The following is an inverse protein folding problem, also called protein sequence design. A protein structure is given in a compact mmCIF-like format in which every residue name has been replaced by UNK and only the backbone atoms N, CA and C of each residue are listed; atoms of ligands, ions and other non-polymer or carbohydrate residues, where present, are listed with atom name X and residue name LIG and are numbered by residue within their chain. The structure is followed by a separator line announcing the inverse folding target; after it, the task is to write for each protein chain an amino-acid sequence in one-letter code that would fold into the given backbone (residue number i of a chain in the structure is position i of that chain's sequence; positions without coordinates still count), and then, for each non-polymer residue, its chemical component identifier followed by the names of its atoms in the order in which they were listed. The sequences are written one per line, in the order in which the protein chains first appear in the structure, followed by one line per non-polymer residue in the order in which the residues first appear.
data_IF_393010968391
#
_entry.id   IF_393010968391
#
_cell.length_a   1.000
_cell.length_b   1.000
_cell.length_c   1.000
_cell.angle_alpha   90.00
_cell.angle_beta   90.00
_cell.angle_gamma   90.00
#
_symmetry.space_group_name_H-M   'P 1'
#
loop_
_entity.id
_entity.type
_entity.pdbx_description
1 polymer ?
#
# COMPACT_ATOMS: atom_id res chain seq x y z
N UNK A 1 27.68 -2.77 -49.46
CA UNK A 1 28.78 -2.16 -48.87
C UNK A 1 28.42 -2.74 -47.48
N UNK A 2 28.98 -3.74 -46.97
CA UNK A 2 28.76 -3.91 -45.41
C UNK A 2 29.80 -4.08 -44.47
N UNK A 3 29.33 -3.30 -43.66
CA UNK A 3 30.19 -2.66 -41.90
C UNK A 3 30.32 -3.59 -41.45
N UNK A 4 31.00 -4.57 -41.06
CA UNK A 4 31.32 -4.95 -39.78
C UNK A 4 31.21 -4.46 -38.97
N UNK A 5 30.96 -4.63 -37.91
CA UNK A 5 31.07 -3.88 -36.62
C UNK A 5 31.44 -4.82 -35.43
N UNK A 6 33.06 -4.81 -35.39
CA UNK A 6 32.91 -5.22 -34.32
C UNK A 6 32.73 -5.07 -32.85
N UNK A 7 31.99 -5.79 -32.50
CA UNK A 7 31.79 -4.99 -30.76
C UNK A 7 32.70 -6.48 -29.88
N UNK A 8 33.84 -6.41 -29.44
CA UNK A 8 35.15 -6.92 -28.82
C UNK A 8 35.59 -6.12 -27.52
N UNK A 9 35.46 -4.98 -26.63
CA UNK A 9 36.11 -4.33 -26.16
C UNK A 9 35.79 -4.81 -24.50
N UNK A 10 36.48 -5.72 -24.40
CA UNK A 10 36.30 -6.38 -23.17
C UNK A 10 36.83 -4.99 -21.70
N UNK A 11 35.75 -5.19 -21.43
CA UNK A 11 35.52 -4.19 -20.11
C UNK A 11 36.17 -4.40 -19.08
N UNK A 12 37.45 -3.80 -19.03
CA UNK A 12 38.78 -3.81 -18.23
C UNK A 12 38.03 -3.58 -16.34
N UNK A 13 38.22 -4.06 -15.46
CA UNK A 13 37.40 -3.97 -14.29
C UNK A 13 37.60 -2.95 -13.55
N UNK A 14 36.62 -1.52 -13.20
CA UNK A 14 37.23 -0.44 -12.76
C UNK A 14 37.83 -0.63 -11.43
N UNK A 15 39.02 0.05 -11.39
CA UNK A 15 39.53 0.61 -10.06
C UNK A 15 38.93 1.03 -9.21
N UNK A 16 38.88 -0.15 -7.79
CA UNK A 16 38.03 0.48 -6.68
C UNK A 16 38.74 1.83 -6.19
N UNK A 17 39.90 2.05 -6.10
CA UNK A 17 40.78 3.14 -5.82
C UNK A 17 40.15 4.64 -6.03
N UNK A 18 39.58 5.16 -7.22
CA UNK A 18 39.01 5.69 -8.31
C UNK A 18 38.12 6.61 -7.32
N UNK A 19 38.52 7.84 -7.34
CA UNK A 19 37.18 8.94 -6.46
C UNK A 19 35.89 9.03 -6.95
N UNK A 20 35.95 8.91 -8.53
CA UNK A 20 34.55 8.52 -9.02
C UNK A 20 33.72 7.05 -7.82
N UNK A 21 34.58 6.09 -8.08
CA UNK A 21 33.94 4.88 -7.25
C UNK A 21 33.46 5.11 -5.96
N UNK A 22 34.09 6.06 -5.30
CA UNK A 22 33.38 6.31 -3.53
C UNK A 22 32.45 7.02 -3.64
N UNK A 23 32.68 8.57 -4.48
CA UNK A 23 31.54 9.21 -5.07
C UNK A 23 30.26 8.55 -5.19
N UNK A 24 30.36 7.66 -5.65
CA UNK A 24 28.86 6.91 -6.30
C UNK A 24 28.83 6.30 -5.59
N UNK A 25 29.31 5.47 -4.78
CA UNK A 25 29.23 4.37 -2.98
C UNK A 25 28.33 5.20 -2.28
N UNK A 26 29.02 6.38 -1.74
CA UNK A 26 28.42 7.51 -1.10
C UNK A 26 27.12 7.78 -1.55
N UNK A 27 26.81 8.31 -2.66
CA UNK A 27 25.47 8.54 -2.94
C UNK A 27 24.70 7.35 -3.25
N UNK A 28 24.81 6.36 -2.96
CA UNK A 28 23.71 5.16 -3.26
C UNK A 28 23.78 4.45 -1.64
N UNK A 29 24.64 4.87 -0.73
CA UNK A 29 24.40 4.84 0.13
C UNK A 29 23.19 5.52 1.34
N UNK A 30 23.62 7.05 0.94
CA UNK A 30 22.61 8.33 1.07
C UNK A 30 21.68 8.41 0.62
N UNK A 31 20.66 7.47 -0.63
CA UNK A 31 19.81 7.27 -0.91
C UNK A 31 19.01 6.25 -0.19
N UNK A 32 19.91 4.89 0.08
CA UNK A 32 19.55 3.90 0.85
C UNK A 32 19.06 4.27 2.32
N UNK A 33 19.42 5.30 2.98
CA UNK A 33 19.62 5.71 4.28
C UNK A 33 18.07 6.45 4.58
N UNK A 34 17.76 7.18 3.38
CA UNK A 34 16.68 8.31 3.12
C UNK A 34 15.35 7.48 2.38
N UNK A 35 15.75 6.02 1.81
CA UNK A 35 14.35 5.13 1.84
C UNK A 35 14.24 4.50 3.24
N UNK A 36 14.87 4.17 3.76
CA UNK A 36 14.95 3.67 5.42
C UNK A 36 14.23 4.57 6.55
N UNK A 37 14.73 6.16 6.57
CA UNK A 37 13.95 6.97 7.08
C UNK A 37 12.56 7.22 6.55
N UNK A 38 11.87 7.17 5.65
CA UNK A 38 10.91 7.61 4.62
C UNK A 38 9.91 6.73 5.32
N UNK A 39 10.31 5.44 5.64
CA UNK A 39 9.82 3.81 6.52
C UNK A 39 9.78 3.91 7.81
N UNK A 40 10.72 5.26 8.80
CA UNK A 40 10.53 4.99 10.17
C UNK A 40 9.28 5.20 10.49
N UNK A 41 9.30 4.11 11.34
CA UNK A 41 7.50 4.49 11.99
C UNK A 41 7.70 5.65 12.79
N UNK A 42 6.34 6.58 12.69
CA UNK A 42 6.61 7.54 13.99
C UNK A 42 4.61 7.61 14.67
N UNK A 43 5.20 7.50 15.86
CA UNK A 43 4.01 7.21 17.48
C UNK A 43 2.83 7.89 16.80
N UNK A 44 3.01 9.43 15.99
CA UNK A 44 2.14 10.52 16.47
C UNK A 44 1.36 9.81 14.25
N UNK A 45 2.23 9.09 13.40
CA UNK A 45 1.66 9.00 12.50
C UNK A 45 0.84 7.58 12.46
N UNK A 46 1.43 6.38 13.68
CA UNK A 46 0.56 5.56 13.68
C UNK A 46 -1.08 5.95 14.41
N UNK A 47 -0.88 6.46 15.20
CA UNK A 47 -1.93 7.16 16.01
C UNK A 47 -3.15 7.40 15.11
N UNK A 48 -2.68 8.41 13.94
CA UNK A 48 -3.08 8.80 12.97
C UNK A 48 -4.21 7.65 12.00
N UNK A 49 -3.25 7.02 11.44
CA UNK A 49 -3.73 5.76 10.60
C UNK A 49 -4.88 5.01 11.36
N UNK A 50 -4.09 4.43 12.86
CA UNK A 50 -5.33 4.09 13.70
C UNK A 50 -6.68 4.53 13.96
N UNK A 51 -6.54 5.55 14.06
CA UNK A 51 -7.89 6.86 14.30
C UNK A 51 -8.72 6.63 12.61
N UNK A 52 -8.02 7.07 11.53
CA UNK A 52 -8.48 6.95 10.32
C UNK A 52 -9.00 5.31 9.36
N UNK A 53 -8.61 3.89 10.29
CA UNK A 53 -8.93 2.95 10.10
C UNK A 53 -10.41 2.75 11.50
N UNK A 54 -9.97 3.22 11.98
CA UNK A 54 -11.62 3.08 13.10
C UNK A 54 -13.19 4.04 12.77
N UNK A 55 -12.12 4.96 12.50
CA UNK A 55 -13.53 6.24 11.69
C UNK A 55 -14.52 5.28 10.15
N UNK A 56 -13.22 4.78 9.71
CA UNK A 56 -13.79 4.21 8.76
C UNK A 56 -14.44 2.84 8.57
N UNK A 57 -14.05 2.25 9.85
CA UNK A 57 -15.25 0.92 10.50
C UNK A 57 -14.30 -0.57 9.31
N UNK A 58 -13.17 -0.40 8.51
CA UNK A 58 -13.09 -1.08 7.59
C UNK A 58 -13.91 -1.33 6.36
N UNK A 59 -14.89 0.22 6.45
CA UNK A 59 -16.12 -0.30 5.11
C UNK A 59 -15.03 -0.07 3.95
N UNK A 60 -15.65 -0.63 3.19
CA UNK A 60 -15.60 -0.95 1.75
C UNK A 60 -15.49 0.63 1.16
N UNK A 61 -14.79 1.16 0.42
CA UNK A 61 -15.25 2.89 -0.22
C UNK A 61 -16.20 1.99 -1.64
N UNK A 62 -17.70 2.84 -2.22
CA UNK A 62 -18.59 2.56 -2.73
C UNK A 62 -17.77 2.81 -4.21
N UNK A 63 -18.14 1.99 -5.29
CA UNK A 63 -17.83 2.02 -6.67
C UNK A 63 -17.83 3.36 -7.11
N UNK A 64 -18.66 3.76 -6.45
CA UNK A 64 -18.69 5.30 -7.38
C UNK A 64 -17.80 6.26 -7.23
N UNK A 65 -17.30 6.46 -5.61
CA UNK A 65 -16.77 7.23 -5.08
C UNK A 65 -14.95 6.74 -5.28
N UNK A 66 -14.69 5.10 -5.68
CA UNK A 66 -13.94 5.02 -6.39
C UNK A 66 -13.34 5.34 -8.14
N UNK A 67 -14.70 5.43 -8.41
CA UNK A 67 -14.92 5.76 -10.10
C UNK A 67 -14.49 7.20 -10.06
N UNK A 68 -14.58 8.22 -8.89
CA UNK A 68 -14.48 9.38 -8.92
C UNK A 68 -12.85 9.89 -8.88
N UNK A 69 -12.16 8.82 -8.03
CA UNK A 69 -10.64 8.76 -7.51
C UNK A 69 -10.04 8.24 -9.01
N UNK A 70 -10.59 7.41 -9.86
CA UNK A 70 -10.47 7.00 -10.64
C UNK A 70 -10.01 8.32 -12.12
N UNK A 71 -11.19 8.96 -11.84
CA UNK A 71 -11.63 9.95 -12.64
C UNK A 71 -10.20 11.13 -12.64
N UNK A 72 -10.48 11.24 -11.05
CA UNK A 72 -9.05 12.45 -10.78
C UNK A 72 -7.57 11.70 -11.01
N UNK A 73 -7.38 10.67 -10.64
CA UNK A 73 -6.36 10.10 -11.21
C UNK A 73 -5.72 10.35 -12.71
N UNK A 74 -6.47 10.02 -13.73
CA UNK A 74 -6.65 9.73 -14.87
C UNK A 74 -6.90 11.23 -15.45
N UNK A 75 -7.00 12.45 -14.95
CA UNK A 75 -7.45 13.18 -15.00
C UNK A 75 -5.94 14.28 -14.73
N UNK A 76 -5.55 14.19 -13.37
CA UNK A 76 -4.15 14.62 -13.07
C UNK A 76 -2.75 14.18 -13.94
N UNK A 77 -3.06 12.84 -14.69
CA UNK A 77 -1.82 12.37 -14.93
C UNK A 77 -1.83 11.66 -16.23
N UNK A 78 -3.15 11.76 -17.25
CA UNK A 78 -2.91 11.08 -18.52
C UNK A 78 -3.38 12.12 -19.41
N UNK A 79 -2.41 12.54 -20.74
CA UNK A 79 -3.37 12.86 -21.61
C UNK A 79 -3.83 12.75 -22.40
N UNK A 80 -5.54 13.59 -22.10
CA UNK A 80 -6.55 13.62 -22.97
C UNK A 80 -7.35 12.11 -22.29
N UNK A 81 -7.28 11.78 -21.10
CA UNK A 81 -8.17 10.45 -20.38
C UNK A 81 -9.33 10.40 -21.25
N UNK A 82 -9.70 9.56 -22.06
CA UNK A 82 -10.68 8.95 -22.20
C UNK A 82 -11.80 8.10 -21.27
N UNK A 83 -12.82 7.68 -21.23
CA UNK A 83 -13.92 6.88 -20.57
C UNK A 83 -13.55 5.43 -20.32
N UNK A 84 -12.53 5.20 -21.19
CA UNK A 84 -12.16 3.44 -21.63
C UNK A 84 -10.79 3.67 -19.73
N UNK A 85 -10.21 4.43 -20.29
CA UNK A 85 -8.86 4.86 -19.73
C UNK A 85 -9.38 5.08 -17.91
N UNK A 86 -9.95 5.38 -17.83
CA UNK A 86 -11.15 6.07 -16.35
C UNK A 86 -11.72 4.70 -15.61
N UNK A 87 -12.20 3.89 -16.96
CA UNK A 87 -12.65 2.35 -16.15
C UNK A 87 -11.37 1.48 -15.92
N UNK A 88 -10.51 1.83 -16.50
CA UNK A 88 -9.56 0.94 -16.51
C UNK A 88 -8.88 0.83 -14.93
N UNK A 89 -8.73 2.07 -14.66
CA UNK A 89 -8.01 2.74 -13.20
C UNK A 89 -9.45 2.51 -12.09
N UNK A 90 -10.57 2.59 -12.50
CA UNK A 90 -10.97 2.52 -11.70
C UNK A 90 -11.41 0.77 -11.13
N UNK A 91 -11.11 0.04 -12.19
CA UNK A 91 -11.14 -1.45 -12.03
C UNK A 91 -10.11 -1.87 -11.15
N UNK A 92 -8.88 -1.15 -11.66
CA UNK A 92 -8.19 -1.29 -10.65
C UNK A 92 -7.75 -1.50 -9.33
N UNK A 93 -8.21 -0.28 -9.04
CA UNK A 93 -8.85 0.14 -7.86
C UNK A 93 -9.94 -0.38 -6.91
N UNK A 94 -10.93 -1.14 -7.52
CA UNK A 94 -11.37 -1.94 -7.20
C UNK A 94 -10.58 -3.87 -7.11
N UNK A 95 -10.07 -3.62 -7.53
CA UNK A 95 -9.51 -4.91 -7.47
C UNK A 95 -8.45 -5.01 -6.54
N UNK A 96 -7.89 -3.77 -6.26
CA UNK A 96 -6.97 -3.77 -4.92
C UNK A 96 -7.62 -3.94 -4.06
N UNK A 97 -8.73 -2.87 -3.38
CA UNK A 97 -9.69 -3.03 -2.80
C UNK A 97 -10.11 -4.71 -2.21
N UNK A 98 -10.11 -5.59 -3.19
CA UNK A 98 -10.92 -6.67 -2.80
C UNK A 98 -9.72 -7.89 -2.81
N UNK A 99 -8.71 -7.20 -3.24
CA UNK A 99 -7.70 -8.48 -3.26
C UNK A 99 -6.58 -8.43 -2.20
N UNK A 100 -6.70 -7.46 -1.49
CA UNK A 100 -5.93 -6.85 -0.37
C UNK A 100 -6.61 -6.92 0.63
N UNK A 101 -7.83 -6.99 0.92
CA UNK A 101 -8.56 -6.95 2.32
C UNK A 101 -8.01 -8.10 2.91
N UNK A 102 -7.18 -7.88 4.30
CA UNK A 102 -7.13 -9.10 5.03
C UNK A 102 -8.40 -9.63 5.94
N UNK A 103 -8.82 -11.05 5.73
CA UNK A 103 -9.98 -11.54 6.60
C UNK A 103 -11.27 -10.78 7.07
N UNK A 104 -12.05 -10.62 5.64
CA UNK A 104 -13.46 -9.64 6.30
C UNK A 104 -13.72 -10.22 6.70
N UNK A 105 -13.72 -11.14 8.02
CA UNK A 105 -14.07 -12.02 8.49
C UNK A 105 -14.51 -11.70 10.06
N UNK A 106 -12.98 -10.83 9.97
CA UNK A 106 -12.26 -10.92 11.66
C UNK A 106 -12.73 -9.61 12.10
N UNK A 107 -13.19 -9.32 13.47
CA UNK A 107 -13.67 -7.66 14.18
C UNK A 107 -11.98 -7.17 14.03
N UNK A 108 -11.91 -6.14 13.42
CA UNK A 108 -10.93 -4.61 14.04
C UNK A 108 -9.43 -5.00 14.57
N UNK A 109 -9.93 -5.46 15.45
CA UNK A 109 -8.73 -5.59 16.90
C UNK A 109 -7.95 -7.23 16.07
N UNK A 110 -8.85 -8.12 15.98
CA UNK A 110 -7.82 -9.60 15.41
C UNK A 110 -7.41 -8.95 14.23
N UNK A 111 -7.81 -8.48 13.32
CA UNK A 111 -7.02 -8.18 11.81
C UNK A 111 -6.03 -7.48 12.01
N UNK A 112 -6.02 -6.20 13.31
CA UNK A 112 -4.73 -5.75 13.28
C UNK A 112 -3.27 -6.30 13.99
N UNK A 113 -4.00 -7.06 14.65
CA UNK A 113 -2.88 -7.85 15.12
C UNK A 113 -2.38 -9.14 14.50
N UNK A 114 -3.32 -9.46 13.54
CA UNK A 114 -2.82 -10.35 12.61
C UNK A 114 -1.97 -10.11 11.72
N UNK A 115 -2.41 -8.74 11.11
CA UNK A 115 -1.91 -7.76 10.05
C UNK A 115 -0.18 -7.28 10.41
N UNK A 116 -0.19 -7.25 11.84
CA UNK A 116 1.57 -6.57 12.36
C UNK A 116 1.84 -7.80 12.83
N UNK A 117 1.58 -9.27 12.76
CA UNK A 117 2.39 -10.59 12.66
C UNK A 117 2.76 -11.14 11.09
N UNK A 118 2.23 -10.23 10.08
CA UNK A 118 2.91 -10.26 8.68
C UNK A 118 4.05 -10.07 8.44
N UNK A 119 5.12 -10.63 8.27
CA UNK A 119 6.34 -10.03 7.40
C UNK A 119 6.11 -8.79 6.20
N UNK A 120 5.24 -9.15 6.01
CA UNK A 120 4.91 -8.93 4.17
C UNK A 120 3.59 -7.96 4.10
N UNK A 121 4.03 -6.79 3.47
CA UNK A 121 2.65 -5.15 3.62
C UNK A 121 1.74 -5.89 2.15
N UNK A 122 1.44 -6.96 1.91
CA UNK A 122 0.67 -7.41 0.98
C UNK A 122 -0.55 -7.25 0.73
N UNK A 123 -1.50 -7.22 2.45
CA UNK A 123 -3.10 -7.31 2.96
C UNK A 123 -2.44 -6.16 3.06
N UNK A 124 -3.94 -5.60 3.54
CA UNK A 124 -4.70 -4.24 4.14
C UNK A 124 -5.45 -4.53 5.09
N UNK A 125 -5.65 -4.22 6.47
CA UNK A 125 -6.15 -4.09 7.12
C UNK A 125 -7.27 -3.47 6.68
N UNK A 126 -7.48 -2.16 5.99
CA UNK A 126 -8.63 -0.93 5.68
C UNK A 126 -7.85 -0.73 4.17
N UNK A 127 -7.92 -1.58 3.22
CA UNK A 127 -7.80 -1.39 1.75
C UNK A 127 -8.11 0.14 1.24
N UNK A 128 -9.61 0.59 1.88
CA UNK A 128 -10.03 1.95 1.36
C UNK A 128 -9.10 2.90 2.22
N UNK A 129 -8.52 2.95 3.27
CA UNK A 129 -7.40 3.70 4.09
C UNK A 129 -6.46 3.85 2.76
N UNK A 130 -5.98 2.51 2.68
CA UNK A 130 -4.55 2.47 2.25
C UNK A 130 -4.60 3.19 0.49
N UNK A 131 -6.13 3.00 -0.16
CA UNK A 131 -6.31 3.32 -1.24
C UNK A 131 -5.96 5.22 -1.59
N UNK A 132 -6.45 5.79 -0.17
CA UNK A 132 -6.97 7.48 -0.06
C UNK A 132 -5.23 7.93 0.40
N UNK A 133 -4.77 6.84 1.32
CA UNK A 133 -3.29 7.34 1.73
C UNK A 133 -2.45 7.58 0.38
N UNK A 134 -2.82 6.89 -0.75
CA UNK A 134 -2.02 6.64 -2.16
C UNK A 134 -2.58 7.30 -2.99
N UNK A 135 -3.34 8.22 -2.99
CA UNK A 135 -4.31 9.23 -3.69
C UNK A 135 -4.02 10.48 -3.31
N UNK A 136 -3.52 10.28 -1.82
CA UNK A 136 -3.14 11.55 -1.43
C UNK A 136 -1.40 11.73 -2.00
N UNK A 137 -0.66 10.98 -1.47
CA UNK A 137 0.42 10.74 -2.41
C UNK A 137 0.57 11.42 -3.87
N UNK A 138 -0.39 10.41 -4.45
CA UNK A 138 -0.42 10.94 -6.02
C UNK A 138 -0.79 12.40 -6.42
N UNK A 139 -2.01 13.16 -5.00
CA UNK A 139 -2.06 14.57 -5.19
C UNK A 139 -1.10 15.16 -4.68
N UNK A 140 -0.44 15.19 -3.79
CA UNK A 140 1.06 15.78 -3.35
C UNK A 140 2.23 15.63 -4.59
N UNK A 141 1.99 14.45 -5.20
CA UNK A 141 3.16 14.75 -6.49
C UNK A 141 2.47 15.89 -7.57
N UNK A 142 1.34 15.76 -7.62
CA UNK A 142 0.28 16.72 -8.47
C UNK A 142 0.86 17.87 -8.31
N UNK A 143 0.34 18.83 -6.82
CA UNK A 143 0.91 19.84 -6.46
C UNK A 143 2.16 20.11 -6.89
N UNK A 144 3.04 19.44 -6.70
CA UNK A 144 4.53 18.98 -7.16
C UNK A 144 5.07 19.57 -8.85
N UNK A 145 4.51 19.15 -9.61
CA UNK A 145 4.11 18.81 -10.72
C UNK A 145 3.40 18.71 -11.57
N UNK A 146 2.22 20.32 -11.39
CA UNK A 146 1.50 20.72 -12.18
C UNK A 146 0.98 20.52 -13.36
N UNK A 147 2.21 20.74 -14.05
CA UNK A 147 1.92 20.48 -16.00
C UNK A 147 2.98 19.34 -16.56
N UNK A 148 3.16 18.18 -15.51
CA UNK A 148 3.13 16.94 -16.36
C UNK A 148 2.65 16.10 -16.42
N UNK A 149 2.45 15.66 -17.36
CA UNK A 149 1.17 14.83 -18.16
C UNK A 149 1.96 13.27 -18.52
N UNK A 150 1.80 11.79 -18.03
CA UNK A 150 2.13 10.66 -18.35
C UNK A 150 1.66 10.13 -19.62
N UNK A 151 2.72 9.15 -20.15
CA UNK A 151 1.77 8.49 -21.55
C UNK A 151 0.56 7.57 -20.65
N UNK A 152 -0.07 7.09 -22.22
CA UNK A 152 -1.39 5.99 -21.58
C UNK A 152 -0.79 4.90 -20.53
N UNK A 153 -1.67 5.03 -19.49
CA UNK A 153 -1.53 4.03 -18.58
C UNK A 153 -0.53 4.37 -17.48
N UNK A 154 -0.18 5.89 -17.55
CA UNK A 154 0.81 6.49 -16.47
C UNK A 154 -0.21 6.43 -14.95
N UNK A 155 -1.96 6.41 -14.94
CA UNK A 155 -2.37 6.73 -13.86
C UNK A 155 -2.59 5.61 -13.25
N UNK A 156 -2.15 4.37 -14.12
CA UNK A 156 -2.27 2.97 -13.44
C UNK A 156 -1.33 2.42 -12.67
N UNK A 157 -0.10 2.72 -13.59
CA UNK A 157 0.96 2.50 -12.85
C UNK A 157 1.57 3.19 -11.45
N UNK A 158 1.17 4.53 -11.31
CA UNK A 158 1.60 5.94 -10.40
C UNK A 158 0.17 4.89 -9.21
N UNK A 159 -1.37 4.36 -9.71
CA UNK A 159 -1.85 3.98 -8.17
C UNK A 159 -1.41 2.86 -7.76
N UNK A 160 -0.39 1.65 -8.43
CA UNK A 160 -0.06 0.43 -8.25
C UNK A 160 0.94 0.70 -7.13
N UNK A 161 2.28 1.65 -7.55
CA UNK A 161 3.02 2.22 -7.05
C UNK A 161 2.87 2.85 -5.44
N UNK A 162 1.70 3.72 -5.42
CA UNK A 162 1.49 4.60 -4.32
C UNK A 162 0.51 3.80 -3.12
N UNK A 163 -0.26 2.52 -3.68
CA UNK A 163 -0.71 1.71 -2.84
C UNK A 163 0.10 1.10 -2.10
N UNK A 164 1.17 0.62 -3.38
CA UNK A 164 2.49 -0.61 -2.09
C UNK A 164 3.22 0.46 -1.05
N UNK A 165 3.36 1.39 -1.33
CA UNK A 165 4.63 2.24 -0.70
C UNK A 165 3.15 2.71 0.55
N UNK A 166 1.61 3.26 0.30
CA UNK A 166 1.09 3.18 1.12
C UNK A 166 1.04 2.14 2.40
N UNK A 167 0.70 0.96 1.75
CA UNK A 167 0.48 -0.36 2.92
C UNK A 167 1.54 -0.35 3.50
N UNK A 168 2.69 -0.29 2.66
CA UNK A 168 3.76 -0.36 3.58
C UNK A 168 4.85 0.34 4.59
N UNK A 169 4.10 1.75 4.43
CA UNK A 169 4.05 2.98 5.37
C UNK A 169 3.16 2.93 6.46
N UNK A 170 1.75 2.17 5.83
CA UNK A 170 1.17 1.84 7.08
C UNK A 170 0.94 0.71 8.00
N UNK A 171 2.07 -0.05 7.64
CA UNK A 171 2.26 -0.94 7.99
C UNK A 171 3.02 -1.18 9.45
N UNK A 172 4.48 -0.72 8.66
CA UNK A 172 5.26 -0.25 9.65
C UNK A 172 4.85 0.68 10.86
N UNK A 173 4.17 1.58 10.42
CA UNK A 173 3.63 2.51 11.62
C UNK A 173 2.66 1.52 12.32
N UNK A 174 1.69 0.81 12.09
CA UNK A 174 0.68 0.40 12.85
C UNK A 174 1.30 -0.65 14.02
N UNK A 175 2.44 -1.66 13.05
CA UNK A 175 3.57 -2.40 13.69
C UNK A 175 4.35 -2.05 15.04
N UNK A 176 3.97 -0.44 14.84
CA UNK A 176 5.17 0.09 16.06
C UNK A 176 4.24 0.56 17.33
N UNK A 177 3.20 0.25 17.17
CA UNK A 177 1.92 0.63 18.06
C UNK A 177 1.26 -0.63 18.96
N UNK A 178 1.17 -2.13 17.78
CA UNK A 178 0.58 -3.55 18.44
C UNK A 178 1.28 -4.24 18.85
N UNK A 179 0.97 -4.06 20.05
CA UNK A 179 1.74 -5.43 20.76
C UNK A 179 1.58 -6.92 20.24
N UNK A 180 2.12 -7.62 19.45
CA UNK A 180 1.95 -8.98 18.96
C UNK A 180 2.30 -9.81 19.70
N UNK A 181 2.89 -10.06 21.28
CA UNK A 181 3.60 -10.88 22.15
C UNK A 181 2.92 -11.22 22.79
N UNK A 182 1.38 -10.74 23.22
CA UNK A 182 0.67 -11.22 24.63
C UNK A 182 -0.13 -12.26 23.55
N UNK A 183 -0.66 -12.45 22.41
CA UNK A 183 -1.69 -13.66 22.08
C UNK A 183 -1.08 -14.72 22.18
N UNK A 184 0.18 -15.28 22.99
CA UNK A 184 0.77 -16.72 23.27
C UNK A 184 0.15 -17.34 24.37
N UNK A 185 0.10 -16.89 24.82
CA UNK A 185 0.31 -17.27 26.73
C UNK A 185 -1.10 -17.73 27.12
N UNK A 186 -2.41 -17.96 26.58
CA UNK A 186 -3.40 -18.56 27.04
C UNK A 186 -4.00 -20.15 26.36
N UNK A 187 -3.33 -20.96 26.36
CA UNK A 187 -3.19 -22.39 25.80
C UNK A 187 -2.28 -23.15 27.14
N UNK A 188 -2.59 -23.37 28.54
CA UNK A 188 -2.14 -24.60 29.06
C UNK A 188 -3.31 -24.53 30.21
N UNK A 189 -4.35 -25.09 30.56
CA UNK A 189 -4.53 -25.47 31.85
C UNK A 189 -6.23 -26.32 31.86
N UNK A 190 -5.52 -27.85 31.42
CA UNK A 190 -6.77 -29.08 31.25
C UNK A 190 -7.27 -29.60 33.13
N UNK A 191 -7.36 -28.74 33.54
CA UNK A 191 -8.30 -29.39 35.10
C UNK A 191 -9.55 -29.29 35.48
N UNK A 192 -10.65 -30.31 35.58
CA UNK A 192 -11.86 -29.97 35.69
C UNK A 192 -12.20 -30.98 36.99
N UNK A 193 -13.58 -30.41 37.80
CA UNK A 193 -14.23 -29.43 37.79
C UNK A 193 -14.51 -29.23 38.81
N UNK A 194 -15.16 -27.70 38.70
CA UNK A 194 -15.95 -27.24 40.32
C UNK A 194 -16.70 -26.27 40.05
N UNK A 195 -18.41 -26.16 40.19
CA UNK A 195 -19.36 -25.12 40.14
C UNK A 195 -19.20 -23.85 40.70
N UNK A 196 -18.86 -22.68 40.19
CA UNK A 196 -19.34 -21.60 40.94
C UNK A 196 -19.83 -20.85 39.64
N UNK A 197 -21.27 -20.33 39.83
CA UNK A 197 -21.68 -19.17 38.84
C UNK A 197 -21.38 -18.25 39.41
N UNK A 198 -20.76 -17.08 38.84
CA UNK A 198 -20.72 -15.95 39.03
C UNK A 198 -20.68 -14.69 37.00
N UNK A 199 -21.50 -14.13 36.95
CA UNK A 199 -21.75 -13.28 35.84
C UNK A 199 -21.64 -11.97 35.92
N UNK A 200 -20.03 -11.70 35.42
CA UNK A 200 -19.74 -10.06 35.47
C UNK A 200 -19.46 -9.84 34.25
N UNK A 201 -20.11 -9.32 33.49
CA UNK A 201 -20.18 -8.40 32.39
C UNK A 201 -18.93 -7.23 32.47
N UNK A 202 -17.63 -7.50 32.28
CA UNK A 202 -16.97 -6.79 31.79
C UNK A 202 -16.47 -6.34 30.42
N UNK A 203 -17.08 -5.25 30.29
CA UNK A 203 -17.01 -4.21 28.99
C UNK A 203 -14.58 -3.76 28.97
N UNK A 204 -14.70 -4.71 28.16
CA UNK A 204 -12.96 -4.29 28.26
C UNK A 204 -12.61 -3.05 27.48
N UNK A 205 -12.27 -2.21 28.19
CA UNK A 205 -11.06 -0.60 27.66
C UNK A 205 -10.29 -1.18 27.19
N UNK A 206 -9.64 -0.65 25.60
CA UNK A 206 -8.14 -1.23 25.28
C UNK A 206 -7.37 -0.15 26.31
N UNK A 207 -6.61 -0.83 27.09
CA UNK A 207 -5.62 -0.17 27.75
C UNK A 207 -4.26 -0.04 26.89
N UNK A 208 -3.66 1.37 26.63
CA UNK A 208 -2.55 1.39 26.02
C UNK A 208 -1.54 0.54 27.25
N UNK A 209 -0.56 -0.02 26.53
CA UNK A 209 0.90 -0.04 27.73
C UNK A 209 1.90 1.10 27.53
N UNK A 210 2.42 1.08 28.82
CA UNK A 210 3.61 2.27 29.27
C UNK A 210 4.77 0.95 29.14
N UNK A 211 5.19 1.27 28.16
CA UNK A 211 6.49 0.41 27.91
C UNK A 211 7.96 1.07 28.26
N UNK A 212 8.71 0.36 28.90
CA UNK A 212 10.07 0.29 29.07
C UNK A 212 10.88 -0.56 28.00
N UNK A 213 12.35 0.00 27.49
CA UNK A 213 13.01 -0.47 26.74
C UNK A 213 13.86 -1.06 26.54
N UNK A 214 14.11 -2.25 26.01
CA UNK A 214 14.85 -3.18 25.74
C UNK A 214 15.75 -3.52 24.24
N UNK A 215 16.89 -3.96 24.61
CA UNK A 215 17.59 -3.70 23.00
C UNK A 215 17.91 -5.50 22.32
N UNK A 216 18.19 -4.80 20.67
CA UNK A 216 17.91 -6.08 19.69
C UNK A 216 19.48 -6.38 19.40
N UNK A 217 19.86 -7.27 18.06
CA UNK A 217 20.42 -8.14 17.83
C UNK A 217 20.24 -8.02 16.08
N UNK A 218 21.43 -7.83 15.23
CA UNK A 218 21.84 -7.92 14.42
C UNK A 218 22.06 -8.84 13.03
N UNK A 219 21.36 -8.58 11.57
CA UNK A 219 21.07 -9.00 10.32
C UNK A 219 22.01 -9.89 9.66
N UNK A 220 21.56 -11.03 8.86
CA UNK A 220 22.44 -11.25 7.58
C UNK A 220 22.41 -10.98 6.19
N UNK A 221 23.03 -11.08 5.45
CA UNK A 221 23.36 -10.86 4.23
C UNK A 221 22.54 -11.78 2.88
N UNK A 222 22.40 -11.01 1.72
CA UNK A 222 22.07 -11.02 0.63
C UNK A 222 23.09 -11.63 -0.52
N UNK A 223 22.25 -12.56 -1.44
CA UNK A 223 23.61 -12.82 -2.90
C UNK A 223 22.37 -12.19 -3.89
N UNK A 224 23.34 -12.10 -4.98
CA UNK A 224 22.78 -11.32 -6.75
C UNK A 224 22.33 -11.76 -7.83
N UNK A 225 21.78 -10.52 -8.94
CA UNK A 225 21.23 -11.30 -10.02
C UNK A 225 21.54 -11.02 -10.97
N UNK A 226 20.72 -12.09 -12.23
CA UNK A 226 21.12 -11.52 -13.35
C UNK A 226 20.40 -11.41 -14.67
N UNK A 227 20.42 -11.21 -15.75
CA UNK A 227 19.29 -10.36 -16.26
C UNK A 227 18.82 -11.28 -17.89
N UNK A 228 17.41 -10.92 -18.15
CA UNK A 228 16.91 -10.35 -19.34
C UNK A 228 15.21 -10.84 -19.71
N UNK A 229 14.53 -9.57 -20.35
CA UNK A 229 13.76 -9.63 -21.15
C UNK A 229 12.08 -10.37 -21.18
N UNK A 230 10.90 -10.06 -21.27
CA UNK A 230 10.42 -8.70 -21.59
C UNK A 230 9.08 -9.14 -21.52
N UNK A 231 7.89 -8.90 -21.08
CA UNK A 231 6.32 -9.08 -21.34
C UNK A 231 5.45 -8.45 -20.15
N UNK A 232 4.55 -7.39 -20.04
CA UNK A 232 4.94 -6.73 -19.38
C UNK A 232 2.78 -6.20 -19.20
N UNK A 233 2.20 -7.34 -18.72
CA UNK A 233 0.89 -7.30 -18.29
C UNK A 233 1.16 -7.01 -16.61
N UNK A 234 0.72 -5.75 -16.35
CA UNK A 234 0.90 -5.39 -14.49
C UNK A 234 0.23 -5.74 -13.69
N UNK A 235 -0.91 -6.70 -13.75
CA UNK A 235 -1.54 -7.31 -12.94
C UNK A 235 -0.48 -8.85 -12.62
N UNK A 236 0.40 -9.05 -13.28
CA UNK A 236 0.83 -10.84 -13.04
C UNK A 236 1.71 -10.51 -12.21
N UNK A 237 2.03 -9.09 -11.16
CA UNK A 237 3.26 -9.65 -10.25
C UNK A 237 2.93 -10.18 -9.06
N UNK A 238 4.06 -10.91 -8.51
CA UNK A 238 3.59 -11.82 -7.24
C UNK A 238 3.55 -11.25 -6.43
N UNK A 239 3.91 -9.78 -6.21
CA UNK A 239 3.02 -9.20 -4.83
C UNK A 239 1.64 -9.63 -4.30
N UNK A 240 0.74 -10.13 -5.50
CA UNK A 240 -0.30 -10.09 -5.03
C UNK A 240 -1.07 -11.58 -5.53
N UNK A 241 -0.12 -12.58 -5.86
CA UNK A 241 -0.59 -13.95 -6.06
C UNK A 241 -1.52 -14.55 -4.33
N UNK A 242 -2.43 -14.47 -4.90
CA UNK A 242 -3.54 -15.48 -3.62
C UNK A 242 -2.98 -16.66 -3.32
N UNK A 243 -2.58 -17.59 -2.22
CA UNK A 243 -3.15 -18.83 -2.18
C UNK A 243 -3.86 -20.16 -3.21
N UNK A 244 -3.47 -20.31 -4.26
CA UNK A 244 -4.53 -20.75 -4.88
C UNK A 244 -3.54 -22.03 -5.24
N UNK A 245 -3.64 -23.18 -4.15
CA UNK A 245 -3.15 -24.55 -4.42
C UNK A 245 -3.10 -25.24 -5.89
N UNK A 246 -1.63 -24.94 -6.48
CA UNK A 246 -1.90 -25.88 -7.59
C UNK A 246 -0.59 -26.59 -7.58
N UNK A 247 -0.85 -27.77 -8.57
CA UNK A 247 0.28 -28.90 -8.49
C UNK A 247 1.60 -28.19 -9.28
N UNK A 248 2.59 -28.48 -8.49
CA UNK A 248 4.22 -28.01 -9.14
C UNK A 248 4.30 -29.00 -10.56
N UNK A 249 4.96 -27.59 -11.13
CA UNK A 249 6.04 -27.92 -12.25
C UNK A 249 6.79 -26.82 -12.57
N UNK A 250 8.17 -26.88 -12.37
CA UNK A 250 9.01 -26.21 -12.04
C UNK A 250 9.57 -25.26 -13.13
N UNK A 251 8.97 -24.16 -13.52
CA UNK A 251 9.47 -22.92 -14.58
C UNK A 251 10.18 -21.64 -13.88
N UNK A 252 11.25 -21.61 -15.02
CA UNK A 252 12.22 -20.62 -14.65
C UNK A 252 11.75 -18.99 -13.28
N UNK A 253 12.04 -18.67 -12.52
CA UNK A 253 11.62 -17.44 -11.80
C UNK A 253 12.54 -16.43 -12.25
N UNK A 254 12.03 -15.54 -13.54
CA UNK A 254 12.07 -14.20 -14.05
C UNK A 254 11.91 -12.95 -13.12
N UNK A 255 12.96 -12.14 -13.10
CA UNK A 255 13.78 -11.00 -12.02
C UNK A 255 12.29 -9.69 -12.92
N UNK A 256 11.04 -10.09 -12.41
CA UNK A 256 10.08 -9.00 -12.15
C UNK A 256 9.81 -7.99 -11.17
N UNK A 257 10.40 -7.92 -10.19
CA UNK A 257 10.71 -7.36 -9.05
C UNK A 257 11.35 -5.71 -9.57
N UNK A 258 12.31 -5.94 -10.51
CA UNK A 258 13.33 -4.45 -10.33
C UNK A 258 12.75 -3.47 -10.98
N UNK A 259 11.26 -3.86 -12.00
CA UNK A 259 11.00 -2.47 -12.68
C UNK A 259 10.12 -1.79 -10.94
N UNK A 260 9.10 -2.62 -10.50
CA UNK A 260 8.43 -2.08 -9.23
C UNK A 260 9.04 -1.31 -8.17
N UNK A 261 10.66 -1.93 -7.94
CA UNK A 261 11.24 -1.38 -6.55
C UNK A 261 11.47 0.03 -7.26
N UNK A 262 12.02 0.20 -8.99
CA UNK A 262 12.80 1.14 -9.55
C UNK A 262 11.84 2.63 -9.09
N UNK A 263 10.51 2.32 -9.61
CA UNK A 263 9.23 3.23 -9.59
C UNK A 263 9.01 3.70 -8.46
N UNK A 264 9.13 2.76 -7.11
CA UNK A 264 8.73 3.30 -6.00
C UNK A 264 9.98 3.76 -5.64
N UNK A 265 11.08 3.95 -6.14
CA UNK A 265 12.41 4.88 -5.43
C UNK A 265 12.20 5.88 -6.17
N UNK A 266 11.89 6.22 -7.32
CA UNK A 266 11.46 7.46 -7.99
C UNK A 266 10.56 7.83 -7.76
N UNK A 267 9.51 7.67 -7.00
CA UNK A 267 8.40 8.08 -6.34
C UNK A 267 8.37 8.42 -5.31
N UNK A 268 9.20 7.78 -4.29
CA UNK A 268 9.71 8.61 -3.02
C UNK A 268 10.67 9.40 -3.47
N UNK A 269 11.16 9.45 -3.79
CA UNK A 269 12.69 10.59 -4.56
C UNK A 269 11.30 11.77 -4.65
N UNK A 270 10.48 11.92 -5.60
CA UNK A 270 9.65 13.25 -6.15
C UNK A 270 8.89 13.52 -4.74
N UNK A 271 8.49 12.54 -4.24
CA UNK A 271 8.08 13.15 -2.41
C UNK A 271 8.59 13.66 -1.47
N UNK A 272 10.08 13.61 -1.83
CA UNK A 272 11.35 13.94 -1.19
C UNK A 272 11.06 13.07 0.05
N UNK A 273 11.05 12.08 -0.20
CA UNK A 273 10.98 10.84 1.18
C UNK A 273 10.42 11.21 2.54
N UNK A 274 8.76 12.01 2.32
CA UNK A 274 8.09 12.59 2.81
C UNK A 274 6.57 11.55 2.59
N UNK A 275 6.77 10.48 3.49
CA UNK A 275 5.52 9.80 3.56
C UNK A 275 4.47 9.56 4.73
N UNK A 276 4.54 11.27 5.21
CA UNK A 276 4.03 11.61 6.23
C UNK A 276 2.09 11.99 5.71
N UNK A 277 1.54 11.33 6.66
CA UNK A 277 -0.08 11.81 6.33
C UNK A 277 -0.26 13.03 7.26
N UNK A 278 -0.56 14.14 6.38
CA UNK A 278 -1.30 15.31 7.29
C UNK A 278 -3.22 15.66 7.09
N UNK A 279 -3.43 14.79 5.90
CA UNK A 279 -5.29 14.94 5.66
C UNK A 279 -5.79 13.86 5.47
N UNK A 280 -5.80 12.31 5.99
CA UNK A 280 -6.04 11.16 5.83
C UNK A 280 -7.91 11.38 6.58
N UNK A 281 -7.90 12.21 7.89
CA UNK A 281 -8.84 12.14 8.15
C UNK A 281 -9.84 13.23 7.37
N UNK A 282 -9.65 14.51 6.78
CA UNK A 282 -10.22 14.78 5.31
C UNK A 282 -10.78 13.80 4.41
N UNK A 283 -9.74 13.01 4.00
CA UNK A 283 -10.36 12.09 2.88
C UNK A 283 -11.37 11.14 3.68
N UNK A 284 -11.44 10.43 4.69
CA UNK A 284 -12.46 9.51 5.51
C UNK A 284 -13.63 10.46 5.42
N UNK A 285 -13.86 11.51 5.82
CA UNK A 285 -14.56 12.50 5.73
C UNK A 285 -15.14 12.58 4.66
N UNK A 286 -14.91 12.97 3.62
CA UNK A 286 -15.15 13.57 1.57
C UNK A 286 -15.52 11.89 1.62
N UNK A 287 -14.99 10.94 1.63
CA UNK A 287 -15.41 9.40 1.06
C UNK A 287 -17.06 9.13 1.67
N UNK A 288 -16.92 9.29 3.31
CA UNK A 288 -18.59 8.83 3.94
C UNK A 288 -19.65 9.95 3.23
N UNK A 289 -18.90 11.49 3.41
CA UNK A 289 -19.85 12.50 2.49
C UNK A 289 -20.65 12.08 1.29
N UNK A 290 -19.57 11.92 0.63
CA UNK A 290 -20.01 11.08 -1.00
C UNK A 290 -20.88 10.10 -1.31
N UNK A 291 -20.89 9.20 -0.57
CA UNK A 291 -22.41 8.31 -0.53
C UNK A 291 -23.12 9.01 0.11
N UNK A 292 -23.33 9.34 1.28
CA UNK A 292 -24.87 10.47 1.78
C UNK A 292 -25.58 11.41 0.89
N UNK A 293 -24.45 12.40 -0.06
CA UNK A 293 -24.85 12.79 -1.27
C UNK A 293 -25.53 12.19 -2.17
N UNK A 294 -24.78 10.99 -2.46
CA UNK A 294 -26.03 10.43 -3.74
C UNK A 294 -27.09 9.65 -3.35
N UNK A 295 -26.97 9.43 -2.23
CA UNK A 295 -28.19 8.80 -1.07
C UNK A 295 -29.89 9.70 -1.31
N UNK A 296 -29.13 10.79 -1.50
CA UNK A 296 -30.54 12.11 -1.19
C UNK A 296 -30.48 12.30 -2.89
N UNK A 297 -29.93 12.09 -4.02
CA UNK A 297 -29.87 12.71 -5.15
C UNK A 297 -31.67 12.02 -5.74
N UNK A 298 -31.62 10.53 -5.32
CA UNK A 298 -32.45 9.24 -5.48
C UNK A 298 -33.93 9.64 -5.54
N UNK A 299 -33.84 10.07 -4.11
CA UNK A 299 -34.98 10.56 -3.61
C UNK A 299 -36.05 12.06 -4.29
N UNK A 300 -35.17 13.12 -4.65
CA UNK A 300 -35.34 13.93 -5.11
C UNK A 300 -35.98 13.76 -6.46
N UNK A 301 -35.77 12.60 -7.50
CA UNK A 301 -36.16 12.67 -8.58
C UNK A 301 -37.49 11.53 -8.85
N UNK A 302 -38.28 10.78 -7.83
CA UNK A 302 -38.74 10.06 -7.58
C UNK A 302 -40.68 10.59 -7.62
N UNK A 303 -40.59 12.00 -7.20
CA UNK A 303 -41.71 12.55 -6.39
C UNK A 303 -42.57 12.98 -8.14
N UNK A 304 -42.37 13.01 -9.09
CA UNK A 304 -43.52 13.61 -10.28
C UNK A 304 -43.61 12.64 -10.85
N UNK A 305 -44.56 12.04 -11.37
CA UNK A 305 -45.83 11.04 -11.73
C UNK A 305 -46.68 11.71 -11.39
N UNK A 306 -47.42 13.08 -11.77
CA UNK A 306 -48.55 13.44 -11.43
C UNK A 306 -49.38 12.99 -12.74
N UNK A 307 -50.17 12.61 -12.44
CA UNK A 307 -52.05 12.28 -12.74
C UNK A 307 -51.88 13.96 -14.14
N UNK A 308 -52.40 13.43 -15.36
CA UNK A 308 -52.50 13.81 -16.55
C UNK A 308 -54.08 13.24 -16.73
N UNK A 309 -55.41 13.81 -16.24
CA UNK A 309 -56.58 13.06 -16.67
C UNK A 309 -56.77 13.88 -18.15
#
# INVERSE_FOLDING_TARGET
MKIKLDFNKTKKPDNPSSPYYKERNSIAEERENKVTEAYTPSYNQACLVLQAIQINGRHRLSPHCVLQLANYVAKAWEINPEQETIDIISKLMNKLLDTTFLCPEMNLNEALIQFCKNDTATQSVSPSITLLVAIDYISRLKQKYDNIKGTKGCGQRLILVAYMMASKYIHVNLKSIINTTAATTAKTVDEPPSPSFNVVKRKDSITLPSLKEYILPSPPTSPKTNNNYSDSNPLNYHYFKSPQKRLVTPLPTTNHNVPISRMELEFLYFLNYDLSINDTMKWVHWAHKFDEDLDKQDDTNSGYEGDTD
#
